data_IF_949264350175
#
_entry.id   IF_949264350175
#
_cell.length_a   1.000
_cell.length_b   1.000
_cell.length_c   1.000
_cell.angle_alpha   90.00
_cell.angle_beta   90.00
_cell.angle_gamma   90.00
#
_symmetry.space_group_name_H-M   'P 1'
#
loop_
_entity.id
_entity.type
_entity.pdbx_description
1 polymer ?
#
# COMPACT_ATOMS: atom_id res chain seq x y z
N UNK A 1 0.13 2.16 -16.41
CA UNK A 1 0.69 1.17 -15.76
C UNK A 1 1.07 0.44 -14.36
N UNK A 2 1.19 -0.99 -14.23
CA UNK A 2 1.35 -1.22 -13.59
C UNK A 2 2.40 -1.36 -12.18
N UNK A 3 2.24 -0.32 -11.03
CA UNK A 3 3.20 -0.30 -10.72
C UNK A 3 3.29 -1.12 -9.06
N UNK A 4 4.46 -1.61 -8.63
CA UNK A 4 4.63 -2.14 -7.42
C UNK A 4 5.21 -1.50 -6.41
N UNK A 5 5.01 -1.66 -4.99
CA UNK A 5 5.69 -1.24 -3.80
C UNK A 5 5.95 -2.21 -2.86
N UNK A 6 7.08 -2.47 -2.78
CA UNK A 6 7.58 -3.27 -1.95
C UNK A 6 8.47 -2.43 -0.82
N UNK A 7 8.09 -3.27 0.73
CA UNK A 7 8.43 -3.11 2.24
C UNK A 7 9.39 -3.96 2.36
N UNK A 8 10.43 -4.26 3.65
CA UNK A 8 11.45 -5.36 3.93
C UNK A 8 11.79 -4.69 4.84
N UNK A 9 12.36 -5.01 6.18
CA UNK A 9 13.30 -4.81 7.45
C UNK A 9 14.67 -5.02 6.95
N UNK A 10 15.40 -4.19 7.23
CA UNK A 10 16.86 -4.92 7.25
C UNK A 10 17.16 -6.20 7.31
N UNK A 11 16.51 -6.83 8.11
CA UNK A 11 16.84 -8.15 8.86
C UNK A 11 15.51 -9.62 8.15
N UNK A 12 15.24 -8.63 7.34
CA UNK A 12 13.54 -9.34 6.62
C UNK A 12 14.47 -9.56 5.31
N UNK A 13 13.88 -11.02 5.16
CA UNK A 13 14.67 -11.60 3.61
C UNK A 13 13.86 -12.22 2.26
N UNK A 14 12.87 -11.35 2.85
CA UNK A 14 11.49 -11.37 2.00
C UNK A 14 11.52 -10.65 0.49
N UNK A 15 12.37 -9.67 0.18
CA UNK A 15 12.89 -9.33 -1.06
C UNK A 15 12.63 -9.51 -2.19
N UNK A 16 13.62 -11.13 -2.10
CA UNK A 16 13.17 -11.69 -3.43
C UNK A 16 11.77 -12.23 -3.59
N UNK A 17 11.30 -12.88 -2.97
CA UNK A 17 9.57 -12.98 -2.36
C UNK A 17 8.74 -12.23 -3.11
N UNK A 18 8.83 -10.77 -2.46
CA UNK A 18 7.91 -9.94 -3.32
C UNK A 18 8.26 -9.84 -4.11
N UNK A 19 9.44 -9.30 -4.68
CA UNK A 19 9.63 -9.12 -5.99
C UNK A 19 9.20 -10.62 -7.04
N UNK A 20 9.30 -11.44 -6.73
CA UNK A 20 9.14 -12.40 -7.39
C UNK A 20 7.39 -12.63 -7.73
N UNK A 21 6.75 -11.87 -6.70
CA UNK A 21 5.32 -11.87 -6.58
C UNK A 21 5.11 -10.52 -7.81
N UNK A 22 5.30 -10.05 -7.36
CA UNK A 22 5.66 -8.77 -8.30
C UNK A 22 5.51 -8.67 -10.24
N UNK A 23 7.04 -9.39 -10.30
CA UNK A 23 6.95 -10.40 -11.89
C UNK A 23 5.57 -11.13 -12.26
N UNK A 24 4.68 -12.32 -11.20
CA UNK A 24 3.85 -12.66 -11.62
C UNK A 24 2.52 -12.17 -11.96
N UNK A 25 2.60 -10.97 -11.00
CA UNK A 25 1.46 -10.07 -11.45
C UNK A 25 1.22 -9.17 -12.42
N UNK A 26 2.70 -8.95 -13.62
CA UNK A 26 2.51 -8.26 -14.74
C UNK A 26 3.58 -6.68 -14.28
N UNK A 27 3.84 -6.64 -13.42
CA UNK A 27 3.93 -4.78 -12.84
C UNK A 27 5.25 -4.12 -13.82
N UNK A 28 5.35 -3.37 -13.58
CA UNK A 28 6.19 -3.30 -14.85
C UNK A 28 7.47 -2.06 -14.23
N UNK A 29 7.00 -1.44 -12.84
CA UNK A 29 8.02 -0.17 -12.38
C UNK A 29 7.15 -0.53 -10.49
N UNK A 30 9.23 -1.03 -10.26
CA UNK A 30 9.23 -1.43 -8.51
C UNK A 30 9.49 -0.07 -7.95
N UNK A 31 9.14 0.39 -6.71
CA UNK A 31 9.88 0.91 -5.75
C UNK A 31 9.67 0.11 -4.47
N UNK A 32 10.79 0.13 -3.91
CA UNK A 32 11.21 -0.88 -2.81
C UNK A 32 12.17 0.02 -1.80
N UNK A 33 11.51 0.25 -0.38
CA UNK A 33 12.18 0.71 0.24
C UNK A 33 12.63 -0.39 1.37
N UNK A 34 13.72 -0.30 1.95
CA UNK A 34 14.14 -1.01 3.23
C UNK A 34 14.21 -0.16 4.43
N UNK A 35 13.56 -0.71 5.57
CA UNK A 35 13.65 0.14 6.80
C UNK A 35 14.35 -0.79 8.08
N UNK A 36 14.67 0.32 8.47
CA UNK A 36 16.14 -0.27 9.89
C UNK A 36 15.62 0.43 10.75
N UNK A 37 15.95 0.62 12.41
CA UNK A 37 15.66 0.95 13.50
C UNK A 37 16.37 2.51 12.98
N UNK A 38 17.30 2.73 12.59
CA UNK A 38 17.92 4.28 12.12
C UNK A 38 16.92 4.86 10.42
N UNK A 39 16.74 4.13 10.01
CA UNK A 39 16.05 4.62 9.07
C UNK A 39 14.77 4.06 8.46
N UNK A 40 13.86 5.02 8.87
CA UNK A 40 12.20 5.47 9.38
C UNK A 40 11.95 5.62 8.34
N UNK A 41 12.80 6.62 7.16
CA UNK A 41 12.34 7.63 6.07
C UNK A 41 12.00 6.15 4.72
N UNK A 42 10.49 7.01 4.17
CA UNK A 42 10.07 5.74 3.09
C UNK A 42 10.01 6.70 1.84
N UNK A 43 11.39 6.82 1.23
CA UNK A 43 11.85 7.92 0.32
C UNK A 43 10.98 7.23 -1.18
N UNK A 44 11.52 5.65 -1.15
CA UNK A 44 10.45 5.51 -2.40
C UNK A 44 9.23 5.34 -2.26
N UNK A 45 8.57 5.08 -1.26
CA UNK A 45 7.18 5.14 -1.21
C UNK A 45 6.90 6.73 -1.29
N UNK A 46 7.60 7.93 -0.83
CA UNK A 46 7.07 9.31 -1.35
C UNK A 46 7.10 9.19 -2.74
N UNK A 47 8.30 9.00 -3.62
CA UNK A 47 8.80 8.86 -5.14
C UNK A 47 7.56 8.12 -5.75
N UNK A 48 7.04 7.06 -5.11
CA UNK A 48 6.03 6.14 -5.60
C UNK A 48 4.90 7.35 -5.52
N UNK A 49 4.57 7.82 -4.74
CA UNK A 49 2.83 8.56 -4.19
C UNK A 49 3.08 10.05 -5.22
N UNK A 50 4.23 10.05 -5.72
CA UNK A 50 4.47 11.13 -6.85
C UNK A 50 4.73 11.05 -7.91
N UNK A 51 4.84 9.53 -7.97
CA UNK A 51 5.01 8.91 -9.48
C UNK A 51 3.55 8.50 -10.23
N UNK A 52 2.59 8.01 -9.84
CA UNK A 52 1.65 7.56 -9.91
C UNK A 52 0.58 8.75 -10.59
N UNK A 53 -0.07 8.15 -11.39
CA UNK A 53 -1.37 9.23 -11.84
C UNK A 53 -2.40 8.15 -12.51
N UNK A 54 -3.39 9.38 -13.04
CA UNK A 54 -4.63 8.22 -13.24
C UNK A 54 -4.45 7.38 -14.56
N UNK A 55 -5.37 6.27 -13.97
CA UNK A 55 -5.03 5.14 -14.88
C UNK A 55 -3.94 3.91 -13.85
N UNK A 56 -3.01 4.26 -13.37
CA UNK A 56 -2.24 3.70 -12.84
C UNK A 56 -2.76 2.82 -11.42
N UNK A 57 -2.34 1.17 -11.48
CA UNK A 57 -2.63 0.26 -10.73
C UNK A 57 -1.27 0.39 -9.54
N UNK A 58 -1.50 -0.01 -8.65
CA UNK A 58 -0.45 0.36 -7.61
C UNK A 58 -0.62 -1.15 -6.81
N UNK A 59 0.22 -2.34 -7.11
CA UNK A 59 0.00 -3.58 -6.12
C UNK A 59 1.37 -3.51 -4.83
N UNK A 60 0.75 -3.79 -4.09
CA UNK A 60 0.96 -4.29 -2.38
C UNK A 60 0.81 -5.58 -2.17
N UNK A 61 2.09 -6.17 -1.54
CA UNK A 61 1.70 -7.69 -1.11
C UNK A 61 0.54 -7.74 0.19
N UNK A 62 0.81 -7.21 0.49
CA UNK A 62 -0.70 -6.26 1.79
C UNK A 62 -0.59 -5.37 2.37
N UNK A 63 -2.14 -4.59 2.79
CA UNK A 63 -1.60 -3.53 3.29
C UNK A 63 -0.48 -3.07 4.48
N UNK A 64 -0.07 -4.07 5.05
CA UNK A 64 0.54 -3.97 6.05
C UNK A 64 2.27 -3.36 5.57
N UNK A 65 2.43 -3.47 4.49
CA UNK A 65 3.55 -3.00 3.67
C UNK A 65 3.22 -1.10 3.27
N UNK A 66 1.89 -0.87 3.09
CA UNK A 66 1.79 0.45 2.92
C UNK A 66 1.56 1.31 4.10
N UNK A 67 1.10 0.41 5.28
CA UNK A 67 0.63 1.24 6.55
C UNK A 67 0.95 0.19 7.52
N UNK A 68 1.31 0.80 8.90
CA UNK A 68 1.24 0.13 10.29
C UNK A 68 0.20 -0.23 10.82
N UNK A 69 -0.74 0.77 10.73
CA UNK A 69 -1.96 1.18 11.11
C UNK A 69 -3.00 1.23 10.14
N UNK A 70 -4.65 1.19 10.58
CA UNK A 70 -5.42 0.90 9.60
C UNK A 70 -5.54 3.08 9.65
N UNK A 71 -5.06 3.48 10.59
CA UNK A 71 -5.62 5.18 10.70
C UNK A 71 -4.42 5.52 9.68
N UNK A 72 -2.98 4.99 9.72
CA UNK A 72 -1.94 5.30 8.88
C UNK A 72 -2.39 5.24 7.40
N UNK A 73 -3.09 3.59 7.17
CA UNK A 73 -3.73 3.59 5.98
C UNK A 73 -4.62 4.27 5.10
N UNK A 74 -5.30 5.12 5.94
CA UNK A 74 -6.39 6.16 5.01
C UNK A 74 -5.81 7.41 4.59
N UNK A 75 -4.71 7.92 5.01
CA UNK A 75 -4.59 8.94 4.05
C UNK A 75 -3.92 8.57 2.60
N UNK A 76 -2.89 7.60 2.57
CA UNK A 76 -2.15 7.55 1.36
C UNK A 76 -3.80 6.49 0.50
N UNK A 77 -4.26 5.99 0.82
CA UNK A 77 -5.10 5.37 0.45
C UNK A 77 -6.49 6.30 -0.39
N UNK A 78 -6.51 7.62 0.56
CA UNK A 78 -7.32 8.81 -0.24
C UNK A 78 -6.20 9.32 -1.40
N UNK A 79 -5.44 9.50 -1.04
CA UNK A 79 -4.96 10.14 -2.19
C UNK A 79 -4.30 9.49 -3.45
N UNK A 80 -4.42 8.28 -3.65
CA UNK A 80 -4.81 7.16 -4.56
C UNK A 80 -5.70 7.41 -5.71
N UNK A 81 -7.23 7.39 -4.47
CA UNK A 81 -8.31 7.23 -4.98
C UNK A 81 -8.69 9.28 -5.97
N UNK A 82 -8.09 10.02 -4.99
CA UNK A 82 -8.12 11.62 -5.40
C UNK A 82 -7.55 11.48 -6.84
N UNK A 83 -6.26 10.67 -6.58
CA UNK A 83 -5.63 10.57 -8.47
C UNK A 83 -6.19 9.87 -9.52
N UNK A 84 -7.02 9.25 -8.97
CA UNK A 84 -7.68 7.73 -9.70
C UNK A 84 -7.05 6.69 -10.06
N UNK A 85 -6.14 6.47 -9.03
CA UNK A 85 -5.14 5.38 -9.12
C UNK A 85 -5.88 3.71 -8.21
N UNK A 86 -5.64 2.66 -8.95
CA UNK A 86 -6.44 1.82 -8.35
C UNK A 86 -5.77 1.01 -7.85
N UNK A 87 -5.06 0.24 -6.40
CA UNK A 87 -5.02 -0.28 -5.02
C UNK A 87 -5.63 -1.74 -4.95
N UNK A 88 -4.51 -2.60 -5.19
CA UNK A 88 -4.57 -4.20 -5.45
C UNK A 88 -3.62 -4.59 -3.97
N UNK A 89 -4.30 -5.33 -3.31
CA UNK A 89 -3.64 -6.10 -1.41
C UNK A 89 -3.51 -7.36 -2.30
N UNK A 90 -2.56 -8.09 -2.44
CA UNK A 90 -2.42 -9.45 -2.84
C UNK A 90 -3.06 -10.46 -1.87
N UNK A 91 -2.43 -10.39 -0.48
CA UNK A 91 -2.98 -11.09 0.82
C UNK A 91 -4.57 -10.75 0.78
N UNK A 92 -4.90 -9.24 0.87
CA UNK A 92 -6.24 -9.31 1.03
C UNK A 92 -7.36 -9.44 0.42
N UNK A 93 -6.46 -9.52 -0.69
CA UNK A 93 -7.47 -10.02 -2.34
C UNK A 93 -7.99 -8.56 -2.28
N UNK A 94 -8.19 -7.62 -1.98
CA UNK A 94 -8.64 -6.29 -2.19
C UNK A 94 -8.29 -5.64 -3.71
N UNK A 95 -9.75 -5.18 -3.80
CA UNK A 95 -9.01 -4.00 -5.56
C UNK A 95 -10.20 -3.07 -4.78
N UNK A 96 -9.60 -1.98 -4.80
CA UNK A 96 -10.31 -0.96 -4.75
C UNK A 96 -11.10 -0.51 -5.84
N UNK A 97 -10.67 -0.72 -7.28
CA UNK A 97 -11.78 -0.48 -8.42
C UNK A 97 -13.12 -1.45 -8.29
N UNK A 98 -13.07 -2.48 -7.46
CA UNK A 98 -14.48 -3.16 -6.96
C UNK A 98 -15.54 -2.50 -6.24
N UNK A 99 -16.50 -2.58 -6.15
CA UNK A 99 -17.45 -2.78 -4.96
C UNK A 99 -17.21 -3.29 -3.59
N UNK A 100 -16.23 -4.47 -3.67
CA UNK A 100 -16.29 -5.21 -2.46
C UNK A 100 -14.85 -4.40 -1.75
N UNK A 101 -14.00 -3.54 -2.94
CA UNK A 101 -12.79 -2.99 -2.39
C UNK A 101 -13.14 -1.77 -1.49
N UNK A 102 -14.17 -0.89 -2.46
CA UNK A 102 -14.40 0.55 -1.65
C UNK A 102 -15.22 0.31 -0.23
N UNK A 103 -16.22 -0.96 -0.24
CA UNK A 103 -16.88 -1.53 1.08
C UNK A 103 -15.98 -1.49 2.09
N UNK A 104 -14.51 -2.63 1.89
CA UNK A 104 -13.65 -2.36 2.90
C UNK A 104 -12.78 -1.25 3.33
N UNK A 105 -13.19 -0.04 1.96
CA UNK A 105 -12.03 0.88 2.45
C UNK A 105 -13.36 2.01 3.54
N UNK A 106 -14.56 1.61 3.51
CA UNK A 106 -15.14 2.46 4.29
C UNK A 106 -15.20 1.31 5.51
N UNK A 107 -15.02 0.46 5.65
CA UNK A 107 -14.95 -0.32 6.90
C UNK A 107 -13.97 0.30 7.82
N UNK A 108 -12.41 0.39 6.63
CA UNK A 108 -11.45 0.53 7.62
C UNK A 108 -11.52 1.89 8.05
N UNK A 109 -11.55 2.64 7.14
CA UNK A 109 -12.10 4.06 7.94
C UNK A 109 -13.46 4.24 9.26
N UNK A 110 -14.01 3.51 9.02
CA UNK A 110 -14.97 3.23 10.50
C UNK A 110 -14.06 2.99 11.71
N UNK A 111 -13.42 1.92 11.38
CA UNK A 111 -12.21 1.16 12.19
C UNK A 111 -11.38 2.54 13.02
N UNK A 112 -10.79 3.33 11.54
CA UNK A 112 -9.74 4.65 12.49
C UNK A 112 -10.79 5.04 13.30
N UNK A 113 -12.19 5.58 13.37
CA UNK A 113 -12.39 6.98 13.82
C UNK A 113 -13.22 5.63 15.18
N UNK A 114 -13.05 4.53 15.05
CA UNK A 114 -13.53 3.89 16.46
C UNK A 114 -12.09 3.85 17.09
N UNK A 115 -10.77 3.45 16.77
CA UNK A 115 -10.02 3.49 17.36
C UNK A 115 -9.61 4.98 18.07
N UNK A 116 -9.91 5.66 17.59
CA UNK A 116 -9.47 7.53 18.12
C UNK A 116 -10.33 7.80 18.98
N UNK A 117 -11.76 7.17 18.95
CA UNK A 117 -12.73 7.39 20.08
C UNK A 117 -12.51 6.25 21.52
N UNK A 118 -11.48 5.26 21.09
CA UNK A 118 -11.43 4.48 22.85
C UNK A 118 -10.21 4.73 23.17
N UNK A 119 -9.19 5.97 22.29
CA UNK A 119 -8.33 6.20 22.96
C UNK A 119 -8.63 7.11 24.36
N UNK A 120 -9.60 7.85 24.65
CA UNK A 120 -10.59 8.83 25.40
C UNK A 120 -10.32 8.19 26.75
#
# INVERSE_FOLDING_TARGET
MKIGYIRVSTIDQNLARQEELMAKLGVEKIFADKMSGKNTKREQFQEMMKFVREGDTLYVESFSRLSRSTKDLLDPVQQLQDKKVTLISDKEKLDTSTPQGKFMMTVFAAMSELERESIL
#
